data_IF_267839706249
#
_entry.id   IF_267839706249
#
_cell.length_a   1.000
_cell.length_b   1.000
_cell.length_c   1.000
_cell.angle_alpha   90.00
_cell.angle_beta   90.00
_cell.angle_gamma   90.00
#
_symmetry.space_group_name_H-M   'P 1'
#
loop_
_entity.id
_entity.type
_entity.pdbx_description
1 polymer ?
#
# COMPACT_ATOMS: atom_id res chain seq x y z
N UNK A 1 -25.39 -2.01 26.40
CA UNK A 1 -24.07 -2.14 25.89
C UNK A 1 -24.54 -2.31 24.40
N UNK A 2 -23.32 -1.49 23.47
CA UNK A 2 -22.83 -1.81 21.99
C UNK A 2 -22.35 -3.00 22.40
N UNK A 3 -22.41 -3.81 21.37
CA UNK A 3 -21.56 -5.30 21.05
C UNK A 3 -20.53 -4.19 20.30
N UNK A 4 -19.47 -4.51 20.54
CA UNK A 4 -18.40 -4.35 19.50
C UNK A 4 -18.56 -4.71 18.54
N UNK A 5 -18.13 -4.62 17.27
CA UNK A 5 -18.13 -5.03 16.27
C UNK A 5 -16.91 -5.55 15.96
N UNK A 6 -16.68 -6.92 16.27
CA UNK A 6 -15.16 -7.40 16.12
C UNK A 6 -15.43 -7.73 14.36
N UNK A 7 -15.17 -6.72 13.67
CA UNK A 7 -14.89 -6.60 12.13
C UNK A 7 -13.20 -8.07 12.25
N UNK A 8 -14.30 -9.06 12.02
CA UNK A 8 -13.42 -10.48 11.67
C UNK A 8 -12.63 -10.31 10.46
N UNK A 9 -11.01 -10.44 10.57
CA UNK A 9 -9.73 -10.60 9.56
C UNK A 9 -9.78 -11.89 9.27
N UNK A 10 -10.10 -11.84 7.71
CA UNK A 10 -9.82 -13.14 7.25
C UNK A 10 -8.48 -13.51 6.68
N UNK A 11 -8.09 -14.28 7.26
CA UNK A 11 -6.32 -14.52 6.44
C UNK A 11 -6.74 -15.57 5.82
N UNK A 12 -6.22 -16.08 4.37
CA UNK A 12 -6.23 -17.12 4.27
C UNK A 12 -4.76 -17.92 4.11
N UNK A 13 -3.76 -17.32 4.30
CA UNK A 13 -2.74 -17.72 4.65
C UNK A 13 -1.70 -16.85 5.09
N UNK A 14 -0.19 -16.56 5.95
CA UNK A 14 0.70 -16.08 6.10
C UNK A 14 2.00 -17.13 6.10
N UNK A 15 3.19 -16.59 5.56
CA UNK A 15 4.22 -17.52 5.83
C UNK A 15 5.65 -16.39 5.21
N UNK A 16 6.66 -16.70 5.07
CA UNK A 16 8.00 -15.81 5.18
C UNK A 16 7.93 -16.30 3.89
N UNK A 17 9.15 -14.94 3.12
CA UNK A 17 9.79 -15.08 2.13
C UNK A 17 10.91 -15.00 2.27
N UNK A 18 11.66 -16.19 1.97
CA UNK A 18 12.79 -16.20 1.97
C UNK A 18 13.90 -15.05 1.14
N UNK A 19 14.84 -15.09 1.92
CA UNK A 19 16.01 -13.95 1.82
C UNK A 19 16.35 -13.77 0.34
N UNK A 20 15.73 -12.95 -0.38
CA UNK A 20 16.94 -12.93 -1.85
C UNK A 20 18.40 -12.72 -1.54
N UNK A 21 19.39 -13.99 -2.08
CA UNK A 21 20.51 -14.07 -1.37
C UNK A 21 21.45 -12.79 -2.03
N UNK A 22 21.08 -12.22 -3.28
CA UNK A 22 21.54 -11.15 -3.75
C UNK A 22 21.32 -9.66 -2.60
N UNK A 23 20.74 -10.10 -2.00
CA UNK A 23 20.22 -8.82 -1.20
C UNK A 23 21.11 -8.25 0.23
N UNK A 24 22.10 -7.52 0.18
CA UNK A 24 23.10 -7.38 1.33
C UNK A 24 22.14 -6.40 2.20
N UNK A 25 21.04 -5.93 1.73
CA UNK A 25 21.05 -4.84 3.01
C UNK A 25 20.39 -5.23 3.86
N UNK A 26 20.59 -4.87 5.16
CA UNK A 26 20.44 -5.76 6.90
C UNK A 26 20.58 -7.24 6.68
N UNK A 27 21.61 -7.45 6.66
CA UNK A 27 21.83 -9.06 7.01
C UNK A 27 21.58 -9.75 8.09
N UNK A 28 21.30 -9.02 9.42
CA UNK A 28 20.52 -9.14 10.55
C UNK A 28 18.84 -9.08 10.70
N UNK A 29 18.45 -8.49 9.31
CA UNK A 29 17.14 -8.14 9.27
C UNK A 29 16.07 -9.77 8.87
N UNK A 30 14.72 -9.74 10.01
CA UNK A 30 14.19 -10.71 9.81
C UNK A 30 13.11 -10.85 7.95
N UNK A 31 13.03 -12.24 7.89
CA UNK A 31 12.29 -12.30 6.84
C UNK A 31 10.89 -11.64 6.66
N UNK A 32 10.67 -11.13 5.30
CA UNK A 32 9.43 -10.07 5.02
C UNK A 32 8.63 -11.68 5.25
N UNK A 33 7.34 -11.29 5.82
CA UNK A 33 5.96 -12.12 5.77
C UNK A 33 5.11 -11.31 4.83
N UNK A 34 4.64 -12.42 3.67
CA UNK A 34 3.31 -12.69 3.25
C UNK A 34 2.02 -12.92 3.74
N UNK A 35 1.22 -12.08 3.75
CA UNK A 35 0.00 -12.21 3.83
C UNK A 35 -1.53 -12.37 3.54
N UNK A 36 -1.75 -13.18 2.79
CA UNK A 36 -2.94 -13.25 2.02
C UNK A 36 -4.27 -13.05 2.64
N UNK A 37 -4.76 -11.97 2.23
CA UNK A 37 -6.36 -11.79 3.03
C UNK A 37 -7.62 -12.56 1.84
N UNK A 38 -8.09 -12.99 2.45
CA UNK A 38 -9.86 -13.96 1.67
C UNK A 38 -10.11 -12.24 0.81
N UNK A 39 -10.01 -10.83 1.61
CA UNK A 39 -11.05 -10.37 0.86
C UNK A 39 -9.99 -9.01 0.67
N UNK A 40 -9.79 -7.93 -0.13
CA UNK A 40 -9.17 -6.99 -0.46
C UNK A 40 -9.37 -5.89 0.41
N UNK A 41 -11.12 -5.89 0.87
CA UNK A 41 -11.70 -4.86 2.12
C UNK A 41 -10.47 -4.96 3.32
N UNK A 42 -10.19 -6.11 3.45
CA UNK A 42 -9.65 -5.80 4.88
C UNK A 42 -7.85 -5.42 4.73
N UNK A 43 -7.71 -6.45 3.52
CA UNK A 43 -6.43 -5.71 3.14
C UNK A 43 -6.03 -4.29 3.70
N UNK A 44 -7.11 -3.54 2.50
CA UNK A 44 -7.34 -2.15 2.45
C UNK A 44 -7.34 -1.89 3.74
N UNK A 45 -7.97 -1.76 4.46
CA UNK A 45 -8.74 -1.65 6.06
C UNK A 45 -7.40 -1.82 7.06
N UNK A 46 -6.16 -2.51 6.88
CA UNK A 46 -5.24 -2.73 7.53
C UNK A 46 -4.17 -1.65 6.80
N UNK A 47 -3.97 -1.61 5.60
CA UNK A 47 -3.57 -0.68 5.04
C UNK A 47 -3.43 0.62 5.30
N UNK A 48 -5.13 1.14 5.57
CA UNK A 48 -5.64 2.32 5.98
C UNK A 48 -5.24 2.64 7.62
N UNK A 49 -5.44 1.76 8.44
CA UNK A 49 -5.01 2.15 9.49
C UNK A 49 -3.00 1.72 10.11
N UNK A 50 -2.74 1.16 8.61
CA UNK A 50 -0.67 1.61 9.22
C UNK A 50 -0.78 2.94 9.06
N UNK A 51 -1.61 3.52 8.25
CA UNK A 51 -1.18 5.28 7.91
C UNK A 51 -1.57 5.82 9.29
N UNK A 52 -2.60 5.38 9.60
CA UNK A 52 -2.81 6.41 10.98
C UNK A 52 -1.63 6.32 12.42
N UNK A 53 -0.96 4.68 12.41
CA UNK A 53 -0.13 4.14 13.90
C UNK A 53 0.93 4.41 12.99
N UNK A 54 1.69 4.69 14.38
CA UNK A 54 3.19 4.77 14.41
C UNK A 54 3.50 3.16 14.17
N UNK A 55 4.57 2.41 13.43
CA UNK A 55 4.85 1.36 13.35
C UNK A 55 6.08 1.75 14.44
N UNK A 56 6.04 0.12 15.06
CA UNK A 56 7.74 0.28 15.75
C UNK A 56 8.96 0.16 14.66
N UNK A 57 10.10 0.63 15.36
CA UNK A 57 11.40 0.97 14.22
C UNK A 57 11.85 -0.10 13.52
N UNK A 58 11.77 0.04 12.27
CA UNK A 58 12.23 -1.00 11.52
C UNK A 58 11.41 -1.65 11.02
N UNK A 59 10.02 -1.89 11.01
CA UNK A 59 8.71 -2.38 10.76
C UNK A 59 8.22 -1.49 9.27
N UNK A 60 7.59 -2.15 8.13
CA UNK A 60 6.98 -1.68 7.36
C UNK A 60 6.11 -2.64 6.79
N UNK A 61 4.82 -1.89 6.47
CA UNK A 61 4.02 -2.93 5.77
C UNK A 61 4.09 -2.21 4.66
N UNK A 62 3.74 -3.18 3.16
CA UNK A 62 3.50 -2.88 2.38
C UNK A 62 2.77 -3.75 1.19
N UNK A 63 2.67 -3.62 -0.06
CA UNK A 63 1.24 -4.54 -0.57
C UNK A 63 2.18 -5.46 -1.67
N UNK A 64 1.95 -5.99 -1.51
CA UNK A 64 2.75 -7.37 -2.61
C UNK A 64 2.09 -7.08 -3.91
N UNK A 65 2.33 -6.69 -5.16
CA UNK A 65 1.95 -6.32 -6.70
C UNK A 65 2.78 -7.11 -7.25
N UNK A 66 1.61 -7.83 -8.44
CA UNK A 66 2.81 -8.63 -9.93
C UNK A 66 4.05 -7.23 -9.91
N UNK A 67 4.87 -7.62 -10.80
CA UNK A 67 6.20 -6.90 -11.54
C UNK A 67 5.83 -5.90 -12.27
N UNK A 68 4.73 -6.12 -13.20
CA UNK A 68 3.87 -5.27 -14.43
C UNK A 68 3.68 -4.51 -13.00
N UNK A 69 2.72 -4.50 -12.28
CA UNK A 69 1.75 -3.72 -11.30
C UNK A 69 3.07 -2.52 -10.87
N UNK A 70 3.86 -3.35 -10.17
CA UNK A 70 4.92 -2.93 -9.27
C UNK A 70 5.78 -1.71 -10.13
N UNK A 71 5.77 -1.99 -11.40
CA UNK A 71 6.64 -0.84 -12.82
C UNK A 71 5.94 -0.02 -12.85
N UNK A 72 4.39 0.01 -12.79
CA UNK A 72 3.73 1.29 -13.23
C UNK A 72 3.42 1.70 -11.97
N UNK A 73 3.63 1.37 -10.69
CA UNK A 73 2.91 2.05 -9.59
C UNK A 73 4.33 2.85 -9.45
N UNK A 74 5.67 2.38 -9.55
CA UNK A 74 6.82 3.39 -9.55
C UNK A 74 7.25 4.46 -10.35
N UNK A 75 6.19 4.12 -11.56
CA UNK A 75 6.14 5.65 -12.76
C UNK A 75 5.38 6.34 -12.02
N UNK A 76 4.19 6.10 -11.40
CA UNK A 76 3.11 6.59 -11.28
C UNK A 76 3.55 7.68 -9.69
N UNK A 77 4.56 6.96 -8.98
CA UNK A 77 5.14 7.53 -7.86
C UNK A 77 5.97 8.52 -8.37
N UNK A 78 6.53 8.60 -9.20
CA UNK A 78 7.45 9.56 -9.79
C UNK A 78 6.67 11.16 -10.56
N UNK A 79 5.78 10.50 -11.38
CA UNK A 79 4.42 11.64 -11.66
C UNK A 79 4.12 12.41 -10.26
N UNK A 80 3.60 11.76 -9.02
CA UNK A 80 2.49 11.89 -8.10
C UNK A 80 3.59 13.11 -7.64
N UNK A 81 4.87 12.57 -7.39
CA UNK A 81 5.99 13.85 -6.71
C UNK A 81 6.30 15.02 -7.41
N UNK A 82 6.18 15.10 -8.85
CA UNK A 82 6.12 16.25 -9.46
C UNK A 82 4.96 17.12 -9.29
N UNK A 83 3.33 16.45 -9.60
CA UNK A 83 2.26 17.30 -9.21
C UNK A 83 2.27 17.64 -8.06
N UNK A 84 2.74 17.19 -6.94
CA UNK A 84 3.11 17.66 -5.38
C UNK A 84 3.79 18.69 -5.37
N UNK A 85 4.76 19.25 -6.52
CA UNK A 85 5.98 20.33 -6.05
C UNK A 85 4.58 21.76 -6.29
N UNK A 86 3.78 20.94 -8.03
CA UNK A 86 2.60 21.83 -8.06
C UNK A 86 1.58 21.85 -7.27
N UNK A 87 1.30 21.62 -6.22
CA UNK A 87 0.41 22.07 -4.98
C UNK A 87 -0.78 20.81 -5.13
N UNK A 88 -0.82 20.09 -6.19
CA UNK A 88 -1.68 19.23 -5.93
C UNK A 88 -1.74 17.82 -5.22
N UNK A 89 -2.53 17.74 -4.53
CA UNK A 89 -3.06 16.09 -3.53
C UNK A 89 -2.99 15.47 -4.44
N UNK A 90 -1.84 13.65 -4.04
CA UNK A 90 -2.16 13.03 -4.85
C UNK A 90 -1.96 11.24 -4.04
N UNK A 91 -2.76 10.53 -4.55
CA UNK A 91 -2.68 9.08 -3.74
C UNK A 91 -2.53 8.29 -5.11
N UNK A 92 -1.99 6.91 -5.29
CA UNK A 92 -2.17 6.09 -5.73
C UNK A 92 -3.53 4.57 -5.18
N UNK A 93 -4.24 4.24 -6.04
CA UNK A 93 -4.92 3.60 -5.82
C UNK A 93 -4.37 1.78 -6.30
N UNK A 94 -4.20 0.61 -5.52
CA UNK A 94 -4.39 -0.38 -6.09
C UNK A 94 -5.63 -1.35 -6.06
N UNK A 95 -5.69 -1.50 -7.67
CA UNK A 95 -6.86 -2.66 -8.08
C UNK A 95 -6.45 -3.79 -8.21
N UNK A 96 -7.52 -4.90 -8.48
CA UNK A 96 -6.61 -6.00 -8.45
C UNK A 96 -6.14 -6.09 -10.06
N UNK A 97 -6.10 -5.28 -11.31
CA UNK A 97 -5.55 -5.65 -12.22
C UNK A 97 -4.50 -4.16 -12.57
N UNK A 98 -5.18 -3.29 -11.88
CA UNK A 98 -4.37 -1.85 -12.19
C UNK A 98 -4.44 -1.12 -11.17
N UNK A 99 -3.02 -0.14 -11.16
CA UNK A 99 -2.62 1.04 -10.33
C UNK A 99 -3.10 2.07 -11.06
N UNK A 100 -3.57 3.08 -10.09
CA UNK A 100 -4.39 4.51 -10.68
C UNK A 100 -3.84 5.47 -9.52
N UNK A 101 -3.09 6.73 -10.45
CA UNK A 101 -3.21 7.77 -9.98
C UNK A 101 -4.38 8.49 -9.32
N UNK A 102 -4.81 9.22 -8.79
CA UNK A 102 -5.63 10.10 -8.26
C UNK A 102 -5.26 11.50 -8.37
N UNK A 103 -5.51 12.60 -8.23
CA UNK A 103 -5.39 14.26 -7.96
C UNK A 103 -6.49 14.90 -6.93
N UNK A 104 -6.07 16.06 -6.55
CA UNK A 104 -7.02 17.01 -5.94
C UNK A 104 -6.22 18.18 -6.23
N UNK A 105 -7.43 18.96 -6.06
CA UNK A 105 -6.87 20.60 -6.09
C UNK A 105 -6.59 20.85 -4.17
N UNK A 106 -6.08 21.40 -3.70
CA UNK A 106 -6.35 21.53 -2.15
C UNK A 106 -7.65 22.16 -1.88
N UNK A 107 -8.23 23.15 -2.66
CA UNK A 107 -9.30 23.99 -2.67
C UNK A 107 -10.92 22.87 -2.93
N UNK A 108 -10.39 21.73 -3.60
CA UNK A 108 -11.58 20.80 -4.26
C UNK A 108 -11.17 19.34 -3.27
N UNK A 109 -12.96 19.24 -2.94
CA UNK A 109 -13.36 17.77 -2.60
C UNK A 109 -13.21 16.71 -2.78
N UNK A 110 -13.10 16.65 -4.14
CA UNK A 110 -13.33 15.13 -5.15
C UNK A 110 -11.85 14.88 -5.55
N UNK A 111 -11.48 13.96 -5.72
CA UNK A 111 -10.84 13.59 -6.13
C UNK A 111 -11.07 12.68 -7.78
N UNK A 112 -10.16 13.05 -8.28
CA UNK A 112 -9.88 12.84 -9.64
C UNK A 112 -8.98 11.84 -10.34
N UNK A 113 -9.44 10.63 -11.40
CA UNK A 113 -8.29 10.88 -11.84
C UNK A 113 -7.23 11.34 -12.87
N UNK A 114 -5.73 10.90 -12.80
CA UNK A 114 -4.94 11.42 -13.19
C UNK A 114 -4.87 10.18 -14.70
N UNK A 115 -5.37 11.02 -15.93
CA UNK A 115 -5.12 10.21 -17.39
C UNK A 115 -3.68 10.56 -17.75
N UNK A 116 -2.81 10.00 -18.32
CA UNK A 116 -1.44 9.98 -18.40
C UNK A 116 -1.12 10.41 -19.92
#
# INVERSE_FOLDING_TARGET
MEKAVVDSLIIQNAHRIPRNPDNRYKETAPEAIIVKFACLKDRNFILARVHEVKLPKGKSVRTDLPGPLKKMRAQLAQKAYQLRKEGLKTRIIEKPTSVELQVRRTTDNRWSRYDM
#
